data_IF_769259192731
#
_entry.id   IF_769259192731
#
_cell.length_a   1.000
_cell.length_b   1.000
_cell.length_c   1.000
_cell.angle_alpha   90.00
_cell.angle_beta   90.00
_cell.angle_gamma   90.00
#
_symmetry.space_group_name_H-M   'P 1'
#
loop_
_entity.id
_entity.type
_entity.pdbx_description
1 polymer ?
#
# COMPACT_ATOMS: atom_id res chain seq x y z
N UNK A 1 -12.97 3.52 24.83
CA UNK A 1 -12.83 3.44 23.38
C UNK A 1 -12.64 4.78 22.76
N UNK A 2 -13.71 5.17 23.37
CA UNK A 2 -13.10 7.02 23.07
C UNK A 2 -12.21 7.73 23.01
N UNK A 3 -11.73 7.19 24.37
CA UNK A 3 -10.63 8.40 24.94
C UNK A 3 -9.56 8.16 24.68
N UNK A 4 -9.19 7.17 24.01
CA UNK A 4 -8.39 6.27 23.27
C UNK A 4 -8.32 6.89 21.91
N UNK A 5 -9.59 6.57 21.32
CA UNK A 5 -9.67 7.13 20.01
C UNK A 5 -9.38 9.08 20.04
N UNK A 6 -9.56 9.20 20.78
CA UNK A 6 -9.32 10.82 20.78
C UNK A 6 -7.67 11.28 21.42
N UNK A 7 -7.19 10.69 21.86
CA UNK A 7 -6.12 10.49 22.24
C UNK A 7 -5.40 10.32 20.89
N UNK A 8 -5.30 9.63 20.39
CA UNK A 8 -4.98 8.83 18.88
C UNK A 8 -4.98 9.98 17.80
N UNK A 9 -6.11 10.95 17.78
CA UNK A 9 -6.18 11.54 16.89
C UNK A 9 -5.37 12.72 16.94
N UNK A 10 -5.44 13.22 18.95
CA UNK A 10 -5.05 14.43 19.00
C UNK A 10 -3.58 14.59 18.77
N UNK A 11 -2.93 12.98 19.05
CA UNK A 11 -1.54 12.76 18.73
C UNK A 11 -1.06 12.92 17.25
N UNK A 12 -2.00 12.58 16.26
CA UNK A 12 -1.95 12.42 15.05
C UNK A 12 -1.92 13.94 14.25
N UNK A 13 -2.35 14.95 15.23
CA UNK A 13 -2.37 16.43 14.13
C UNK A 13 -1.18 16.91 14.54
N UNK A 14 0.43 16.33 15.60
CA UNK A 14 1.42 17.08 15.43
C UNK A 14 1.94 16.43 14.20
N UNK A 15 1.69 14.94 13.91
CA UNK A 15 2.12 14.19 13.18
C UNK A 15 2.10 14.88 11.71
N UNK A 16 0.71 14.93 11.38
CA UNK A 16 0.41 15.77 10.49
C UNK A 16 1.32 16.88 9.68
N UNK A 17 0.98 18.13 10.84
CA UNK A 17 2.11 18.87 10.46
C UNK A 17 3.31 18.79 10.32
N UNK A 18 3.71 17.86 11.29
CA UNK A 18 5.69 17.29 10.60
C UNK A 18 5.52 17.03 9.27
N UNK A 19 4.40 16.36 8.74
CA UNK A 19 4.47 15.36 7.63
C UNK A 19 4.57 16.81 6.46
N UNK A 20 3.36 18.05 6.75
CA UNK A 20 3.04 18.72 5.79
C UNK A 20 4.51 19.83 5.77
N UNK A 21 5.30 19.98 6.90
CA UNK A 21 5.85 21.10 6.98
C UNK A 21 7.31 20.22 6.30
N UNK A 22 7.92 18.51 6.42
CA UNK A 22 8.43 18.62 5.75
C UNK A 22 8.45 18.25 4.21
N UNK A 23 7.57 17.83 3.86
CA UNK A 23 7.01 17.96 2.44
C UNK A 23 7.37 18.79 1.89
N UNK A 24 6.58 20.08 2.29
CA UNK A 24 6.88 21.69 1.90
C UNK A 24 7.99 22.33 1.74
N UNK A 25 9.12 21.92 2.46
CA UNK A 25 10.61 21.82 2.90
C UNK A 25 10.87 21.24 1.92
N UNK A 26 10.89 20.03 1.66
CA UNK A 26 11.91 19.02 0.61
C UNK A 26 11.33 19.37 -0.69
N UNK A 27 10.23 19.78 -1.01
CA UNK A 27 9.77 20.68 -2.39
C UNK A 27 10.37 21.54 -2.47
N UNK A 28 10.52 22.61 -1.84
CA UNK A 28 11.62 24.00 -1.83
C UNK A 28 12.82 23.96 -1.63
N UNK A 29 13.47 22.65 -1.19
CA UNK A 29 14.62 22.50 -1.47
C UNK A 29 15.09 22.00 -2.83
N UNK A 30 14.48 21.08 -3.62
CA UNK A 30 14.12 20.76 -5.05
C UNK A 30 14.72 21.70 -6.06
N UNK A 31 15.71 21.35 -6.85
CA UNK A 31 16.36 21.75 -8.16
C UNK A 31 15.52 22.47 -8.59
N UNK A 32 14.95 23.35 -9.15
CA UNK A 32 14.33 23.70 -10.56
C UNK A 32 12.77 24.72 -9.74
N UNK A 33 12.18 25.57 -10.54
CA UNK A 33 11.61 26.59 -10.07
C UNK A 33 10.20 25.81 -10.20
N UNK A 34 8.99 25.69 -9.55
CA UNK A 34 7.70 24.93 -9.58
C UNK A 34 7.18 25.14 -10.99
N UNK A 35 7.54 26.35 -12.14
CA UNK A 35 6.84 27.28 -13.15
C UNK A 35 7.82 26.54 -14.64
N UNK A 36 8.82 25.88 -14.26
CA UNK A 36 9.64 25.33 -15.25
C UNK A 36 9.40 24.43 -15.73
N UNK A 37 7.91 24.21 -15.80
CA UNK A 37 7.65 22.71 -16.25
C UNK A 37 6.76 22.52 -17.56
N UNK A 38 6.82 24.07 -17.97
CA UNK A 38 6.15 23.71 -19.75
C UNK A 38 7.32 23.41 -20.59
N UNK A 39 8.72 24.36 -20.41
CA UNK A 39 10.01 24.02 -21.37
C UNK A 39 11.18 24.82 -20.89
N UNK A 40 12.63 24.14 -20.60
CA UNK A 40 13.31 25.09 -20.01
C UNK A 40 13.69 25.89 -20.84
N UNK A 41 13.52 25.70 -21.90
CA UNK A 41 13.48 26.78 -23.05
C UNK A 41 12.41 27.27 -24.23
N UNK A 42 11.45 27.88 -22.53
CA UNK A 42 10.10 28.50 -22.51
C UNK A 42 10.51 29.85 -23.21
N UNK A 43 10.61 30.43 -24.22
CA UNK A 43 10.93 31.93 -24.87
C UNK A 43 9.84 32.62 -25.21
N UNK A 44 8.61 31.45 -25.08
CA UNK A 44 7.35 32.61 -25.89
C UNK A 44 6.64 33.30 -24.79
N UNK A 45 5.97 34.13 -25.32
CA UNK A 45 5.21 35.40 -24.55
C UNK A 45 4.09 34.33 -23.86
N UNK A 46 3.49 33.33 -24.35
CA UNK A 46 2.21 32.75 -23.71
C UNK A 46 3.04 31.72 -22.47
N UNK A 47 3.81 31.43 -22.63
CA UNK A 47 4.62 30.68 -21.65
C UNK A 47 4.58 31.67 -20.43
N UNK A 48 5.23 32.94 -20.61
CA UNK A 48 5.46 33.46 -19.36
C UNK A 48 4.18 34.46 -18.52
N UNK A 49 3.29 34.32 -19.26
CA UNK A 49 1.67 34.18 -18.71
C UNK A 49 1.26 33.29 -18.18
N UNK A 50 1.32 32.09 -17.98
CA UNK A 50 1.17 30.88 -17.62
C UNK A 50 1.63 31.18 -16.51
N UNK A 51 3.14 31.01 -17.11
CA UNK A 51 3.76 31.33 -15.30
C UNK A 51 3.45 32.39 -14.26
N UNK A 52 2.96 33.42 -15.17
CA UNK A 52 3.01 34.28 -13.71
C UNK A 52 1.69 34.61 -13.11
N UNK A 53 0.92 34.00 -13.91
CA UNK A 53 -0.77 33.06 -13.31
C UNK A 53 -0.45 32.47 -12.76
N UNK A 54 0.06 31.34 -12.45
CA UNK A 54 1.07 30.33 -11.65
C UNK A 54 1.61 30.98 -10.29
N UNK A 55 2.68 31.99 -10.86
CA UNK A 55 3.16 32.44 -9.17
C UNK A 55 2.16 33.43 -8.49
N UNK A 56 1.27 34.14 -9.40
CA UNK A 56 0.08 34.58 -8.31
C UNK A 56 -1.11 34.23 -7.90
N UNK A 57 -1.67 32.96 -8.14
CA UNK A 57 -2.63 32.03 -7.91
C UNK A 57 -1.82 31.66 -6.75
N UNK A 58 -0.77 30.67 -6.61
CA UNK A 58 -0.12 30.16 -5.30
C UNK A 58 0.28 30.97 -4.76
N UNK A 59 0.81 32.29 -5.24
CA UNK A 59 1.44 33.14 -4.27
C UNK A 59 2.90 32.73 -4.08
N UNK A 60 3.22 32.04 -5.21
CA UNK A 60 5.06 31.97 -5.19
C UNK A 60 6.04 32.85 -4.71
N UNK A 61 5.46 34.23 -5.14
CA UNK A 61 6.13 35.43 -5.07
C UNK A 61 6.63 36.08 -3.28
N UNK A 62 5.42 35.47 -2.24
CA UNK A 62 5.43 35.32 -0.98
C UNK A 62 6.22 35.07 -0.12
N UNK A 63 7.07 35.31 0.82
CA UNK A 63 7.84 34.62 1.73
C UNK A 63 7.32 33.05 1.77
N UNK A 64 8.47 32.22 2.52
CA UNK A 64 8.25 30.86 2.17
C UNK A 64 6.95 30.16 2.97
N UNK A 65 7.02 30.67 4.35
CA UNK A 65 6.04 30.76 5.79
C UNK A 65 4.72 31.06 5.18
N UNK A 66 4.30 32.12 4.37
CA UNK A 66 2.84 32.72 4.24
C UNK A 66 2.71 31.89 2.83
N UNK A 67 3.42 31.25 1.99
CA UNK A 67 3.23 29.91 0.93
C UNK A 67 2.56 28.70 1.78
N UNK A 68 3.48 28.58 2.79
CA UNK A 68 3.29 27.09 3.16
C UNK A 68 1.64 27.56 4.36
N UNK A 69 1.92 28.28 5.13
CA UNK A 69 0.28 29.22 5.57
C UNK A 69 -1.31 29.32 4.99
N UNK A 70 -0.67 29.86 3.88
CA UNK A 70 -1.65 29.89 2.59
C UNK A 70 -1.94 28.49 2.13
N UNK A 71 -1.12 27.64 1.95
CA UNK A 71 -1.40 26.02 1.58
C UNK A 71 -1.77 25.46 2.63
N UNK A 72 -1.59 25.11 3.91
CA UNK A 72 -2.27 24.46 4.71
C UNK A 72 -3.74 25.11 5.10
N UNK A 73 -3.65 26.31 5.20
CA UNK A 73 -5.64 26.65 5.40
C UNK A 73 -6.17 26.42 3.94
N UNK A 74 -6.06 25.97 2.81
CA UNK A 74 -6.53 25.35 1.76
C UNK A 74 -6.49 24.03 1.93
N UNK A 75 -5.82 23.41 2.63
CA UNK A 75 -5.97 21.79 2.75
C UNK A 75 -6.80 21.73 3.70
N UNK A 76 -6.92 22.34 4.77
CA UNK A 76 -8.25 22.13 5.88
C UNK A 76 -9.47 22.52 5.13
N UNK A 77 -9.08 22.93 4.24
CA UNK A 77 -10.39 23.78 3.25
C UNK A 77 -10.66 22.06 2.52
N UNK A 78 -10.21 21.20 2.21
CA UNK A 78 -9.99 20.33 1.13
C UNK A 78 -9.84 20.76 -0.13
N UNK A 79 -9.40 21.71 -0.31
CA UNK A 79 -8.43 22.52 -1.78
C UNK A 79 -7.45 22.10 -1.90
N UNK A 80 -6.87 21.17 -2.46
CA UNK A 80 -5.70 20.69 -2.94
C UNK A 80 -5.14 21.29 -4.31
N UNK A 81 -5.98 22.58 -4.68
CA UNK A 81 -5.57 23.25 -5.93
C UNK A 81 -5.67 22.65 -7.36
N UNK A 82 -5.31 22.80 -8.05
CA UNK A 82 -5.00 22.19 -9.80
C UNK A 82 -4.09 21.88 -10.05
N UNK A 83 -3.87 20.74 -10.78
CA UNK A 83 -2.03 19.78 -11.58
C UNK A 83 -1.70 20.95 -12.00
N UNK A 84 -0.36 20.76 -12.31
CA UNK A 84 0.80 22.31 -13.03
C UNK A 84 0.63 21.26 -14.14
N UNK A 85 0.04 20.09 -14.65
CA UNK A 85 0.18 19.41 -15.76
C UNK A 85 -0.99 20.40 -17.04
N UNK A 86 -0.54 19.91 -18.31
CA UNK A 86 -1.49 20.62 -19.32
C UNK A 86 -2.79 20.11 -18.90
N UNK A 87 -3.54 19.05 -18.75
CA UNK A 87 -4.89 19.05 -18.14
C UNK A 87 -5.58 20.10 -16.56
N UNK A 88 -4.79 20.52 -16.08
CA UNK A 88 -5.03 21.28 -15.29
C UNK A 88 -6.31 21.12 -14.45
N UNK A 89 -6.35 19.85 -14.00
CA UNK A 89 -7.73 19.02 -13.19
C UNK A 89 -7.32 19.63 -12.26
N UNK A 90 -8.51 19.09 -11.51
CA UNK A 90 -8.35 19.28 -9.56
C UNK A 90 -7.41 18.15 -9.09
N UNK A 91 -6.51 18.47 -8.41
CA UNK A 91 -5.61 17.16 -7.77
C UNK A 91 -6.66 16.64 -7.09
N UNK A 92 -7.48 16.58 -6.38
CA UNK A 92 -8.39 15.81 -5.39
C UNK A 92 -8.88 15.00 -6.54
N UNK A 93 -9.74 15.42 -7.54
CA UNK A 93 -10.05 14.56 -8.71
C UNK A 93 -9.06 13.25 -9.33
N UNK A 94 -8.14 13.76 -9.80
CA UNK A 94 -6.61 12.74 -10.04
C UNK A 94 -6.43 11.56 -8.90
N UNK A 95 -6.57 12.10 -7.79
CA UNK A 95 -6.16 11.53 -6.67
C UNK A 95 -7.48 10.25 -6.46
N UNK A 96 -8.96 10.82 -6.56
CA UNK A 96 -10.17 10.13 -6.47
C UNK A 96 -10.48 8.87 -7.55
N UNK A 97 -10.05 9.22 -8.67
CA UNK A 97 -9.33 8.37 -9.75
C UNK A 97 -8.67 7.04 -9.75
N UNK A 98 -7.35 7.26 -8.93
CA UNK A 98 -6.07 6.59 -8.90
C UNK A 98 -6.94 6.07 -7.36
N UNK A 99 -6.70 6.51 -6.66
CA UNK A 99 -7.27 5.80 -5.09
C UNK A 99 -7.65 4.94 -5.48
N UNK A 100 -8.69 3.84 -5.97
CA UNK A 100 -9.59 2.83 -6.23
C UNK A 100 -8.79 1.63 -6.67
N UNK A 101 -8.03 2.28 -7.93
CA UNK A 101 -7.16 0.97 -8.79
C UNK A 101 -6.05 0.39 -7.42
N UNK A 102 -5.40 1.13 -6.89
CA UNK A 102 -4.27 1.04 -5.65
C UNK A 102 -4.87 0.50 -4.94
N UNK A 103 -6.42 0.70 -4.37
CA UNK A 103 -6.85 -0.33 -3.20
C UNK A 103 -7.11 -1.51 -3.65
N UNK A 104 -7.39 -1.92 -4.88
CA UNK A 104 -7.80 -3.17 -5.26
C UNK A 104 -6.62 -3.90 -5.58
N UNK A 105 -5.69 -3.46 -6.05
CA UNK A 105 -4.79 -4.10 -6.32
C UNK A 105 -3.72 -4.69 -5.31
N UNK A 106 -4.02 -3.55 -4.08
CA UNK A 106 -3.13 -3.80 -2.39
C UNK A 106 -4.01 -5.02 -1.63
N UNK A 107 -5.53 -4.85 -1.91
CA UNK A 107 -6.67 -5.35 -1.03
C UNK A 107 -6.47 -7.09 -1.59
N UNK A 108 -6.40 -7.34 -3.02
CA UNK A 108 -6.38 -8.35 -3.74
C UNK A 108 -5.02 -9.18 -3.31
N UNK A 109 -4.24 -8.32 -3.48
CA UNK A 109 -2.68 -8.96 -2.93
C UNK A 109 -2.99 -9.62 -1.56
N UNK A 110 -3.16 -8.68 -0.60
CA UNK A 110 -3.22 -9.14 0.94
C UNK A 110 -3.82 -10.60 0.97
N UNK A 111 -5.26 -10.49 0.10
CA UNK A 111 -6.19 -11.75 0.37
C UNK A 111 -5.43 -12.56 -0.21
N UNK A 112 -4.63 -12.52 -1.08
CA UNK A 112 -4.34 -14.08 -1.74
C UNK A 112 -2.82 -14.23 -0.90
N UNK A 113 -2.02 -13.58 -0.66
CA UNK A 113 -1.06 -13.51 0.49
C UNK A 113 -1.20 -14.07 1.99
N UNK A 114 -3.03 -13.62 2.46
CA UNK A 114 -3.31 -14.24 3.55
C UNK A 114 -3.99 -16.01 3.53
N UNK A 115 -4.97 -16.40 2.11
CA UNK A 115 -5.20 -17.37 2.13
C UNK A 115 -4.38 -18.31 1.71
N UNK A 116 -3.15 -17.94 0.66
CA UNK A 116 -2.09 -18.89 0.76
C UNK A 116 -1.22 -19.00 1.58
N UNK A 117 -0.66 -18.54 2.26
CA UNK A 117 0.16 -18.14 3.06
C UNK A 117 -0.04 -18.80 4.90
N UNK A 118 -1.41 -19.01 5.12
CA UNK A 118 -2.20 -19.62 6.29
C UNK A 118 -1.79 -21.13 5.80
N UNK A 119 -2.38 -21.41 5.25
CA UNK A 119 -2.11 -22.95 4.79
C UNK A 119 -0.62 -23.92 4.73
N UNK A 120 0.16 -22.97 3.75
CA UNK A 120 1.77 -23.00 3.58
C UNK A 120 2.55 -23.11 4.82
N UNK A 121 2.16 -22.39 5.79
CA UNK A 121 2.84 -22.00 7.19
C UNK A 121 2.20 -23.31 8.00
N UNK A 122 1.19 -23.65 7.94
CA UNK A 122 0.17 -24.78 8.90
C UNK A 122 1.10 -26.18 8.39
N UNK A 123 0.77 -26.37 6.95
CA UNK A 123 1.40 -27.52 6.56
C UNK A 123 3.00 -27.72 7.02
N UNK A 124 3.86 -26.39 6.66
CA UNK A 124 5.19 -26.62 6.78
C UNK A 124 5.51 -26.74 8.09
N UNK A 125 4.80 -26.38 9.03
CA UNK A 125 5.18 -26.42 10.87
C UNK A 125 4.82 -27.89 11.06
N UNK A 126 3.20 -28.64 10.34
CA UNK A 126 2.82 -29.59 11.02
C UNK A 126 3.51 -30.83 10.31
N UNK A 127 4.04 -30.56 9.12
CA UNK A 127 5.08 -31.85 8.85
C UNK A 127 6.67 -31.58 8.74
N UNK A 128 7.27 -30.79 9.62
CA UNK A 128 8.32 -30.68 9.80
C UNK A 128 9.65 -31.51 9.34
N UNK A 129 10.65 -31.08 8.09
CA UNK A 129 11.54 -31.39 7.59
C UNK A 129 11.24 -32.25 6.46
N UNK A 130 9.88 -32.55 6.01
CA UNK A 130 9.35 -33.40 4.78
C UNK A 130 9.60 -32.60 3.68
N UNK A 131 9.65 -32.76 2.79
CA UNK A 131 9.84 -32.33 1.17
C UNK A 131 8.72 -31.16 1.16
N UNK A 132 7.62 -30.79 1.13
CA UNK A 132 6.88 -30.00 1.10
C UNK A 132 7.74 -28.57 1.85
N UNK A 133 7.85 -28.81 3.28
CA UNK A 133 8.83 -27.71 4.33
C UNK A 133 10.01 -27.98 4.02
N UNK A 134 10.79 -28.27 3.18
CA UNK A 134 12.08 -28.18 2.20
C UNK A 134 11.88 -26.70 1.03
N UNK A 135 11.09 -27.37 0.32
CA UNK A 135 10.09 -26.85 -0.67
C UNK A 135 10.27 -25.27 -0.74
N UNK A 136 9.18 -25.06 0.70
CA UNK A 136 8.74 -24.08 0.85
C UNK A 136 9.71 -22.84 1.73
N UNK A 137 10.87 -23.75 2.69
CA UNK A 137 11.67 -22.97 2.50
C UNK A 137 12.43 -22.44 1.86
N UNK A 138 12.70 -23.10 0.70
CA UNK A 138 13.77 -22.77 -0.65
C UNK A 138 13.17 -21.32 -1.26
N UNK A 139 11.47 -22.09 -1.21
CA UNK A 139 10.57 -20.41 -1.96
C UNK A 139 10.84 -18.84 -1.29
N UNK A 140 10.65 -19.42 0.07
CA UNK A 140 11.10 -18.27 1.23
C UNK A 140 12.09 -17.76 0.47
N UNK A 141 12.91 -18.53 1.02
CA UNK A 141 14.31 -17.85 0.46
C UNK A 141 14.53 -17.12 -1.15
N UNK A 142 14.61 -17.84 -1.95
CA UNK A 142 14.10 -16.92 -3.22
C UNK A 142 13.39 -15.70 -3.28
N UNK A 143 11.53 -16.13 -2.58
CA UNK A 143 10.99 -15.02 -2.56
C UNK A 143 12.03 -13.82 -1.89
N UNK A 144 12.63 -13.98 -0.91
CA UNK A 144 12.93 -12.66 -0.31
C UNK A 144 14.56 -12.58 -0.95
N UNK A 145 15.22 -13.20 -1.28
CA UNK A 145 16.49 -13.12 -2.37
C UNK A 145 16.01 -11.93 -4.08
N UNK A 146 14.50 -11.98 -4.25
CA UNK A 146 14.68 -11.76 -5.56
C UNK A 146 13.51 -9.83 -5.80
N UNK A 147 14.40 -9.45 -6.26
CA UNK A 147 14.02 -7.67 -6.32
C UNK A 147 12.37 -7.93 -7.02
N UNK A 148 11.23 -7.40 -6.59
CA UNK A 148 9.88 -7.07 -7.34
C UNK A 148 10.06 -6.83 -9.13
N UNK A 149 10.92 -5.60 -9.33
CA UNK A 149 11.43 -5.09 -10.46
C UNK A 149 11.86 -6.05 -11.60
N UNK A 150 12.75 -6.83 -11.09
CA UNK A 150 13.27 -7.60 -11.53
C UNK A 150 12.05 -9.37 -11.97
N UNK A 151 11.63 -9.54 -11.10
CA UNK A 151 10.61 -10.43 -11.14
C UNK A 151 9.66 -9.86 -12.19
N UNK A 152 9.23 -8.85 -12.09
CA UNK A 152 8.15 -8.01 -13.24
C UNK A 152 8.27 -8.34 -14.53
N UNK A 153 9.80 -7.67 -14.84
CA UNK A 153 10.20 -7.60 -16.36
C UNK A 153 10.07 -9.08 -16.59
N UNK A 154 10.58 -9.69 -16.15
CA UNK A 154 10.97 -11.64 -16.02
C UNK A 154 9.98 -12.05 -16.26
N UNK A 155 8.99 -11.59 -15.81
CA UNK A 155 7.53 -12.52 -16.12
C UNK A 155 6.75 -11.78 -17.27
N UNK A 156 6.93 -10.59 -17.21
CA UNK A 156 6.30 -9.43 -18.34
C UNK A 156 6.70 -10.48 -19.86
N UNK A 157 8.50 -10.17 -19.89
CA UNK A 157 8.90 -11.13 -20.71
C UNK A 157 9.17 -12.69 -21.33
N UNK A 158 8.50 -13.32 -20.55
CA UNK A 158 8.26 -14.80 -20.20
C UNK A 158 6.76 -14.72 -21.03
N UNK A 159 5.88 -14.22 -20.17
CA UNK A 159 3.79 -14.43 -20.29
C UNK A 159 3.59 -13.79 -21.40
N UNK A 160 3.81 -11.86 -21.45
CA UNK A 160 3.34 -11.03 -22.31
C UNK A 160 4.20 -11.05 -23.24
N UNK A 161 5.65 -11.19 -23.81
CA UNK A 161 6.39 -11.30 -25.34
C UNK A 161 7.12 -12.49 -25.67
N UNK A 162 7.08 -13.55 -24.99
CA UNK A 162 7.37 -14.76 -25.72
C UNK A 162 6.46 -15.70 -26.03
N UNK A 163 4.97 -15.71 -24.79
CA UNK A 163 3.96 -16.30 -24.90
C UNK A 163 3.12 -16.13 -25.67
N UNK A 164 2.67 -14.57 -25.25
CA UNK A 164 1.84 -13.54 -25.77
C UNK A 164 0.56 -14.52 -24.85
N UNK A 165 0.34 -14.78 -23.64
CA UNK A 165 -0.46 -15.31 -22.90
C UNK A 165 -1.42 -13.90 -22.01
N UNK A 166 -0.14 -13.16 -21.72
CA UNK A 166 -0.66 -12.29 -20.62
C UNK A 166 -0.73 -10.63 -21.06
N UNK A 167 -1.00 -9.70 -21.02
CA UNK A 167 -0.78 -8.53 -21.24
C UNK A 167 0.35 -8.04 -20.35
N UNK A 168 1.01 -7.07 -21.23
CA UNK A 168 2.05 -6.15 -20.29
C UNK A 168 2.05 -5.11 -19.70
N UNK A 169 0.96 -4.43 -20.02
CA UNK A 169 0.49 -3.04 -19.08
C UNK A 169 -0.73 -2.55 -19.44
N UNK A 170 -1.12 -1.70 -18.33
CA UNK A 170 -2.65 -0.99 -18.19
C UNK A 170 -3.57 -1.79 -17.43
N UNK A 171 -4.78 -1.55 -17.22
CA UNK A 171 -5.58 -2.28 -16.82
C UNK A 171 -6.73 -2.90 -17.99
N UNK A 172 -6.55 -2.26 -18.74
CA UNK A 172 -7.20 -2.95 -20.27
C UNK A 172 -7.17 -2.55 -21.28
N UNK A 173 -6.93 -3.64 -22.19
CA UNK A 173 -6.91 -3.14 -24.05
C UNK A 173 -7.38 -1.92 -24.24
N UNK A 174 -6.79 -1.54 -25.29
CA UNK A 174 -7.13 -0.53 -26.05
C UNK A 174 -8.97 -0.87 -26.33
N UNK A 175 -9.09 -1.92 -27.57
CA UNK A 175 -10.23 -2.49 -27.78
C UNK A 175 -11.51 -3.06 -26.44
N UNK A 176 -11.27 -2.44 -25.43
CA UNK A 176 -11.96 -3.35 -24.51
C UNK A 176 -13.39 -3.02 -24.56
N UNK A 177 -13.48 -1.12 -24.89
CA UNK A 177 -14.92 -1.12 -25.50
C UNK A 177 -15.58 -2.09 -26.29
N UNK A 178 -15.00 -2.31 -27.08
CA UNK A 178 -15.76 -3.37 -28.21
C UNK A 178 -15.73 -4.69 -28.18
N UNK A 179 -15.43 -5.06 -26.20
CA UNK A 179 -15.71 -6.51 -26.17
C UNK A 179 -17.00 -6.65 -25.40
N UNK A 180 -17.45 -7.88 -25.49
CA UNK A 180 -18.75 -7.90 -24.91
C UNK A 180 -18.43 -8.15 -23.06
N UNK A 181 -19.34 -8.03 -22.85
CA UNK A 181 -19.19 -8.14 -21.35
C UNK A 181 -18.48 -9.06 -20.70
N UNK A 182 -18.63 -10.40 -20.89
CA UNK A 182 -17.85 -11.13 -20.36
C UNK A 182 -15.93 -11.01 -20.84
N UNK A 183 -15.79 -10.93 -22.12
CA UNK A 183 -14.72 -10.62 -22.23
C UNK A 183 -14.29 -9.27 -21.86
N UNK A 184 -14.75 -8.62 -21.76
CA UNK A 184 -14.28 -7.11 -20.92
C UNK A 184 -14.22 -7.61 -19.05
N UNK A 185 -14.71 -8.63 -18.43
CA UNK A 185 -14.39 -8.95 -16.95
C UNK A 185 -13.00 -9.60 -17.37
N UNK A 186 -12.64 -10.72 -18.85
CA UNK A 186 -11.36 -11.13 -18.44
C UNK A 186 -10.55 -10.42 -19.16
N UNK A 187 -10.57 -9.46 -20.11
CA UNK A 187 -9.45 -8.46 -20.52
C UNK A 187 -8.79 -8.07 -19.14
N UNK A 188 -9.34 -7.30 -18.30
CA UNK A 188 -9.29 -6.46 -16.75
C UNK A 188 -8.60 -8.11 -15.55
N UNK A 189 -8.82 -8.78 -15.45
CA UNK A 189 -8.57 -9.73 -14.90
C UNK A 189 -7.20 -10.36 -14.87
N UNK A 190 -7.56 -10.78 -16.68
CA UNK A 190 -5.70 -10.81 -17.21
C UNK A 190 -4.60 -10.08 -16.90
N UNK A 191 -5.21 -8.42 -17.08
CA UNK A 191 -3.89 -7.48 -16.84
C UNK A 191 -4.14 -7.47 -15.55
N UNK A 192 -4.79 -7.96 -14.74
CA UNK A 192 -3.86 -8.16 -12.77
C UNK A 192 -3.17 -9.20 -12.89
N UNK A 193 -3.26 -10.22 -13.35
CA UNK A 193 -2.24 -11.58 -13.07
C UNK A 193 -1.28 -11.01 -12.85
N UNK A 194 -0.33 -10.85 -13.88
CA UNK A 194 1.24 -10.17 -13.18
C UNK A 194 1.47 -9.15 -12.50
N UNK A 195 1.09 -8.25 -12.26
CA UNK A 195 0.79 -7.54 -10.78
C UNK A 195 0.84 -8.24 -9.81
N UNK A 196 -0.24 -8.98 -9.96
CA UNK A 196 -0.80 -9.56 -8.61
C UNK A 196 0.11 -10.27 -8.15
N UNK A 197 0.70 -11.21 -8.99
CA UNK A 197 1.63 -12.49 -9.01
C UNK A 197 3.02 -12.04 -8.43
N UNK A 198 3.64 -10.59 -8.75
CA UNK A 198 4.79 -10.03 -8.54
C UNK A 198 4.67 -9.36 -7.35
N UNK A 199 3.48 -8.87 -7.06
CA UNK A 199 2.99 -8.22 -5.42
C UNK A 199 3.01 -9.02 -4.20
N UNK A 200 2.53 -10.03 -4.58
CA UNK A 200 1.97 -11.37 -3.92
C UNK A 200 3.32 -12.59 -3.26
N UNK A 201 4.23 -12.29 -4.39
CA UNK A 201 5.95 -13.27 -4.22
C UNK A 201 6.08 -13.09 -3.13
N UNK A 202 7.12 -11.40 -2.85
CA UNK A 202 7.95 -11.35 -1.29
C UNK A 202 7.06 -11.51 -0.07
N UNK A 203 5.27 -11.28 -0.30
CA UNK A 203 4.47 -11.17 0.75
C UNK A 203 4.27 -12.34 1.49
N UNK A 204 3.89 -13.32 0.22
CA UNK A 204 3.90 -14.47 0.41
C UNK A 204 5.16 -15.76 1.23
N UNK A 205 6.06 -15.46 0.90
CA UNK A 205 7.06 -16.01 1.31
C UNK A 205 7.12 -15.23 2.96
N UNK A 206 7.02 -14.22 3.68
CA UNK A 206 7.25 -13.14 4.43
C UNK A 206 5.96 -14.30 5.30
N UNK A 207 5.11 -13.93 4.77
CA UNK A 207 3.40 -14.27 5.74
C UNK A 207 3.56 -16.07 5.78
N UNK A 208 4.27 -16.83 5.19
CA UNK A 208 4.15 -18.14 5.36
C UNK A 208 5.58 -18.44 6.21
N UNK A 209 6.46 -18.21 6.23
CA UNK A 209 7.57 -18.25 7.14
C UNK A 209 6.86 -18.10 8.73
N UNK A 210 6.42 -16.67 8.67
CA UNK A 210 5.70 -16.12 10.45
C UNK A 210 4.64 -17.53 10.48
N UNK A 211 3.95 -17.47 9.63
CA UNK A 211 2.56 -18.65 9.97
C UNK A 211 3.20 -20.00 10.31
N UNK A 212 4.58 -20.54 9.84
CA UNK A 212 4.88 -21.43 10.18
C UNK A 212 5.70 -21.63 11.24
N UNK A 213 6.70 -20.47 11.72
CA UNK A 213 7.33 -20.69 13.04
C UNK A 213 6.05 -19.78 14.22
N UNK A 214 5.26 -19.18 14.30
CA UNK A 214 4.39 -19.02 15.11
C UNK A 214 3.13 -20.54 15.42
N UNK A 215 3.10 -21.76 14.31
CA UNK A 215 2.47 -22.89 14.03
C UNK A 215 3.77 -23.91 15.47
N UNK A 216 5.24 -23.47 15.20
CA UNK A 216 5.58 -24.58 15.35
C UNK A 216 5.88 -24.31 17.39
N UNK A 217 5.86 -22.75 17.53
CA UNK A 217 5.86 -22.68 19.00
C UNK A 217 4.08 -22.87 19.68
N UNK A 218 3.13 -22.77 19.16
CA UNK A 218 1.97 -23.12 19.81
C UNK A 218 2.25 -24.99 20.01
N UNK A 219 2.42 -25.55 18.77
CA UNK A 219 2.19 -27.08 18.50
C UNK A 219 3.14 -27.39 19.71
N UNK A 220 4.05 -26.73 20.31
CA UNK A 220 4.75 -27.73 21.48
C UNK A 220 4.27 -27.30 23.00
N UNK A 221 3.26 -26.65 22.92
CA UNK A 221 2.33 -26.09 24.05
C UNK A 221 1.81 -26.95 25.23
N UNK A 222 2.07 -27.04 26.05
CA UNK A 222 1.35 -28.06 27.15
C UNK A 222 -0.11 -28.81 26.73
N UNK A 223 -0.88 -27.66 26.73
CA UNK A 223 -2.03 -27.70 26.28
C UNK A 223 -2.72 -28.34 24.91
N UNK A 224 -1.47 -28.69 24.06
CA UNK A 224 -1.52 -28.80 22.90
C UNK A 224 -1.49 -30.50 22.92
N UNK A 225 -0.75 -30.68 23.49
CA UNK A 225 -0.14 -32.11 24.50
C UNK A 225 -1.42 -32.60 25.04
N UNK A 226 -2.40 -31.79 26.25
CA UNK A 226 -3.05 -32.63 26.75
C UNK A 226 -4.29 -32.53 25.65
N UNK A 227 -4.46 -32.06 24.62
CA UNK A 227 -5.59 -32.64 23.69
C UNK A 227 -5.06 -33.54 23.09
N UNK A 228 -4.30 -33.58 22.89
CA UNK A 228 -3.42 -34.97 22.18
C UNK A 228 -4.17 -36.25 23.58
N UNK A 229 -3.79 -36.13 24.12
CA UNK A 229 -3.98 -37.15 25.57
C UNK A 229 -5.20 -37.79 25.60
N UNK A 230 -5.90 -36.39 25.76
CA UNK A 230 -7.73 -36.79 26.04
C UNK A 230 -7.93 -37.17 24.45
N UNK A 231 -7.05 -38.08 23.45
CA UNK A 231 -7.67 -38.66 22.28
C UNK A 231 -8.56 -37.59 21.28
N UNK A 232 -8.29 -36.80 21.23
CA UNK A 232 -8.96 -35.74 20.15
C UNK A 232 -7.91 -36.32 18.55
N UNK A 233 -9.00 -35.94 17.82
CA UNK A 233 -8.46 -36.12 16.35
C UNK A 233 -6.87 -35.04 16.03
N UNK A 234 -6.08 -35.57 15.35
CA UNK A 234 -5.19 -34.19 14.76
C UNK A 234 -5.66 -33.39 14.05
N UNK A 235 -6.95 -33.66 13.09
CA UNK A 235 -7.24 -32.53 12.61
C UNK A 235 -7.79 -31.33 13.57
N UNK A 236 -8.21 -31.90 14.18
CA UNK A 236 -9.25 -31.02 15.19
C UNK A 236 -8.00 -30.32 16.05
N UNK A 237 -7.09 -31.04 16.88
CA UNK A 237 -6.24 -30.35 17.32
C UNK A 237 -4.95 -29.48 17.04
N UNK A 238 -5.02 -29.59 15.74
CA UNK A 238 -4.22 -28.67 14.30
C UNK A 238 -5.63 -27.44 14.66
N UNK A 239 -6.41 -27.71 13.69
CA UNK A 239 -7.27 -26.33 12.96
C UNK A 239 -7.91 -25.45 13.99
N UNK A 240 -8.42 -26.69 15.09
CA UNK A 240 -9.27 -26.07 16.40
C UNK A 240 -8.11 -25.36 17.33
N UNK A 241 -7.54 -26.13 18.11
CA UNK A 241 -6.33 -25.60 19.43
C UNK A 241 -4.78 -25.08 19.14
N UNK A 242 -4.60 -25.44 17.68
CA UNK A 242 -3.42 -24.81 17.34
C UNK A 242 -3.56 -23.25 16.30
N UNK A 243 -4.47 -23.48 15.47
CA UNK A 243 -4.66 -22.51 14.40
C UNK A 243 -4.66 -21.49 15.24
N UNK A 244 -5.85 -21.38 15.85
CA UNK A 244 -6.70 -20.32 16.68
C UNK A 244 -5.42 -19.26 17.11
N UNK A 245 -4.24 -19.95 18.12
CA UNK A 245 -3.45 -19.27 18.96
C UNK A 245 -2.66 -18.99 17.99
N UNK A 246 -2.37 -19.45 17.09
CA UNK A 246 -1.13 -18.98 16.11
C UNK A 246 -1.62 -18.62 14.76
N UNK A 247 -2.50 -17.95 14.82
CA UNK A 247 -2.68 -16.45 13.95
C UNK A 247 -2.90 -15.37 14.50
N UNK A 248 -2.74 -15.48 16.14
CA UNK A 248 -2.61 -13.74 16.51
C UNK A 248 -1.60 -13.22 16.43
N UNK A 249 -0.16 -13.67 16.03
CA UNK A 249 0.68 -12.93 15.67
C UNK A 249 0.11 -12.50 14.03
N UNK A 250 -0.15 -13.41 13.09
CA UNK A 250 -0.65 -12.69 12.04
C UNK A 250 -1.50 -11.70 11.92
N UNK A 251 -2.62 -11.51 12.78
CA UNK A 251 -3.85 -10.52 12.56
C UNK A 251 -2.78 -9.79 13.25
N UNK A 252 -1.89 -9.25 13.70
CA UNK A 252 -0.69 -8.29 14.65
C UNK A 252 -0.67 -7.88 13.37
N UNK A 253 0.23 -8.57 12.19
CA UNK A 253 1.35 -8.30 11.38
C UNK A 253 -0.04 -7.75 10.14
N UNK A 254 -1.35 -8.46 9.84
CA UNK A 254 -1.73 -7.86 9.08
C UNK A 254 -2.63 -6.26 9.25
N UNK A 255 -2.68 -6.21 10.61
CA UNK A 255 -3.19 -4.85 11.04
C UNK A 255 -2.04 -3.98 10.82
N UNK A 256 -0.52 -4.25 11.08
CA UNK A 256 -0.07 -3.27 10.79
C UNK A 256 0.62 -2.66 9.27
N UNK A 257 -0.26 -3.87 8.58
CA UNK A 257 0.08 -3.73 7.33
C UNK A 257 -1.06 -3.04 6.66
N UNK A 258 -2.21 -2.82 7.24
CA UNK A 258 -3.26 -1.65 7.16
C UNK A 258 -2.60 -0.66 6.01
N UNK A 259 -2.14 0.34 7.04
CA UNK A 259 -1.49 1.52 6.21
C UNK A 259 -0.73 1.32 4.87
N UNK A 260 -0.23 -0.06 4.58
CA UNK A 260 0.70 -0.22 3.09
C UNK A 260 -0.25 -0.38 2.09
N UNK A 261 -1.84 -0.54 2.05
CA UNK A 261 -2.75 -1.05 1.48
C UNK A 261 -2.58 0.29 0.71
N UNK A 262 -2.55 1.31 1.21
CA UNK A 262 -3.42 2.88 0.79
C UNK A 262 -2.25 3.93 -0.45
N UNK A 263 -0.54 3.74 0.24
CA UNK A 263 0.35 3.76 -0.52
C UNK A 263 1.01 3.50 -1.97
N UNK A 264 0.00 2.24 -2.24
CA UNK A 264 0.62 2.07 -3.61
C UNK A 264 2.13 1.63 -3.60
N UNK A 265 2.03 0.41 -5.01
CA UNK A 265 3.48 0.23 -5.01
C UNK A 265 3.89 0.83 -6.40
N UNK A 266 4.99 1.89 -5.70
CA UNK A 266 5.54 2.95 -6.46
C UNK A 266 6.07 2.10 -8.07
N UNK A 267 6.73 0.97 -8.04
CA UNK A 267 7.55 0.06 -8.74
C UNK A 267 6.57 -0.82 -9.58
N UNK A 268 5.67 -1.44 -8.80
CA UNK A 268 4.54 -2.36 -9.57
C UNK A 268 3.46 -1.47 -10.48
N UNK A 269 2.85 -0.66 -10.03
CA UNK A 269 2.51 0.22 -10.79
C UNK A 269 2.95 1.00 -12.11
N UNK A 270 4.07 1.47 -11.81
CA UNK A 270 5.15 2.33 -12.72
C UNK A 270 5.58 0.68 -13.86
N UNK A 271 6.09 -0.31 -13.57
CA UNK A 271 6.43 -1.50 -14.38
C UNK A 271 4.86 -1.79 -15.40
N UNK A 272 3.87 -1.77 -15.09
CA UNK A 272 3.11 -2.27 -15.31
C UNK A 272 2.17 -1.25 -16.02
N UNK A 273 2.19 -0.26 -15.67
CA UNK A 273 1.82 1.14 -16.19
C UNK A 273 0.47 1.08 -15.81
N UNK A 274 0.03 0.96 -14.78
CA UNK A 274 -1.39 0.91 -14.16
C UNK A 274 -1.29 1.61 -13.02
N UNK A 275 -2.72 2.70 -13.77
CA UNK A 275 -3.19 4.06 -13.44
C UNK A 275 -3.74 4.29 -11.66
N UNK A 276 -2.48 3.90 -10.90
CA UNK A 276 -2.87 3.71 -8.88
C UNK A 276 -2.37 4.98 -8.51
N UNK A 277 -2.19 4.96 -7.36
CA UNK A 277 -1.15 6.58 -6.07
C UNK A 277 0.24 6.65 -6.88
N UNK A 278 1.07 5.10 -6.61
CA UNK A 278 2.05 5.56 -6.54
C UNK A 278 2.83 5.80 -8.19
N UNK A 279 2.14 5.68 -9.42
CA UNK A 279 2.25 5.87 -10.51
C UNK A 279 2.03 7.36 -10.62
N UNK A 280 0.88 7.75 -10.17
CA UNK A 280 0.29 9.22 -10.16
C UNK A 280 1.74 10.33 -9.69
N UNK A 281 2.13 9.68 -8.02
CA UNK A 281 3.25 10.27 -7.22
C UNK A 281 4.42 10.82 -8.30
N UNK A 282 4.86 9.42 -8.87
CA UNK A 282 6.32 9.07 -10.13
C UNK A 282 6.04 10.43 -11.37
N UNK A 283 4.96 10.06 -11.68
CA UNK A 283 4.62 10.79 -12.63
C UNK A 283 4.41 12.71 -12.33
N UNK A 284 3.86 12.99 -11.28
CA UNK A 284 3.77 14.16 -10.41
C UNK A 284 5.22 14.55 -10.29
N UNK A 285 6.00 14.02 -9.88
CA UNK A 285 7.54 13.95 -9.67
C UNK A 285 8.13 14.45 -10.80
N UNK A 286 8.13 13.29 -11.49
CA UNK A 286 9.16 14.16 -12.94
C UNK A 286 8.71 14.89 -13.49
N UNK A 287 7.14 15.41 -13.69
CA UNK A 287 6.34 16.83 -14.31
C UNK A 287 6.53 17.67 -12.95
N UNK A 288 7.06 17.61 -12.34
CA UNK A 288 7.13 18.67 -11.19
C UNK A 288 6.19 19.38 -10.72
N UNK A 289 4.58 18.50 -10.72
CA UNK A 289 3.13 19.09 -10.20
C UNK A 289 3.39 18.82 -9.04
N UNK A 290 3.79 20.06 -8.28
CA UNK A 290 3.70 20.56 -6.60
C UNK A 290 2.36 20.25 -6.16
N UNK A 291 1.43 20.90 -6.96
CA UNK A 291 0.18 20.20 -6.13
C UNK A 291 -0.33 19.08 -6.32
N UNK A 292 -0.49 18.87 -7.34
CA UNK A 292 -0.06 16.64 -6.68
C UNK A 292 0.66 15.87 -6.15
N UNK A 293 1.71 16.28 -5.84
CA UNK A 293 2.92 15.51 -4.99
C UNK A 293 2.11 16.22 -3.60
N UNK A 294 1.89 16.98 -3.30
CA UNK A 294 1.77 17.39 -2.15
C UNK A 294 0.11 17.22 -1.20
N UNK A 295 -0.77 16.99 -2.35
CA UNK A 295 -1.91 16.61 -2.01
C UNK A 295 -1.87 15.02 -2.27
N UNK A 296 -0.85 14.24 -2.91
CA UNK A 296 -0.97 12.77 -2.19
C UNK A 296 -0.07 12.55 -1.18
N UNK A 297 0.60 12.79 -1.10
CA UNK A 297 1.26 12.97 0.69
C UNK A 297 0.90 12.80 1.51
N UNK A 298 -0.44 14.45 1.37
CA UNK A 298 -1.10 14.62 2.81
C UNK A 298 -1.99 13.71 2.60
N UNK A 299 -3.08 13.37 1.96
CA UNK A 299 -3.96 12.51 1.47
C UNK A 299 -3.60 10.57 2.19
N UNK A 300 -2.22 10.02 1.52
CA UNK A 300 -1.46 8.85 2.13
C UNK A 300 -1.36 9.10 3.75
N UNK A 301 -0.89 10.36 3.79
CA UNK A 301 -0.77 10.42 5.51
C UNK A 301 -2.01 10.49 6.29
N UNK A 302 -2.98 10.98 5.49
CA UNK A 302 -4.23 10.99 6.58
C UNK A 302 -4.87 9.57 6.32
N UNK A 303 -5.73 8.82 5.07
CA UNK A 303 -5.67 7.58 5.04
C UNK A 303 -4.61 6.61 5.71
N UNK A 304 -3.46 6.39 6.12
CA UNK A 304 -2.45 5.63 6.88
C UNK A 304 -2.93 6.17 7.85
N UNK A 305 -3.44 7.28 8.25
CA UNK A 305 -3.22 7.59 9.97
C UNK A 305 -4.85 6.90 10.38
N UNK A 306 -5.55 7.02 9.39
CA UNK A 306 -7.13 6.06 9.60
C UNK A 306 -7.07 4.93 9.56
N UNK A 307 -5.93 4.08 8.70
CA UNK A 307 -6.19 2.91 9.01
C UNK A 307 -5.44 2.32 10.00
N UNK A 308 -3.85 2.86 10.74
CA UNK A 308 -3.38 2.73 11.75
C UNK A 308 -4.48 3.08 13.33
N UNK A 309 -5.78 4.41 13.30
CA UNK A 309 -6.39 4.07 14.57
C UNK A 309 -7.29 2.49 14.19
N UNK A 310 -7.69 2.54 12.55
CA UNK A 310 -8.91 1.34 12.45
C UNK A 310 -8.01 -0.10 13.30
N UNK A 311 -6.75 0.04 13.14
CA UNK A 311 -5.89 -1.30 13.32
C UNK A 311 -6.00 -0.99 14.76
N UNK A 312 -5.45 -0.08 15.69
CA UNK A 312 -5.19 -0.57 17.01
C UNK A 312 -6.92 -0.66 17.72
N UNK A 313 -7.74 -0.09 16.68
CA UNK A 313 -8.95 -0.24 17.40
C UNK A 313 -9.20 -1.87 17.58
N UNK A 314 -9.20 -2.68 16.37
CA UNK A 314 -9.40 -4.00 16.04
C UNK A 314 -8.32 -4.51 16.99
N UNK A 315 -7.10 -4.18 17.62
CA UNK A 315 -6.46 -4.82 18.39
C UNK A 315 -6.93 -4.64 19.34
N UNK A 316 -7.46 -3.77 19.98
CA UNK A 316 -8.19 -3.98 21.15
C UNK A 316 -9.45 -4.65 21.34
N UNK A 317 -10.18 -4.80 20.55
CA UNK A 317 -11.00 -5.59 20.56
C UNK A 317 -10.93 -7.36 20.68
N UNK A 318 -9.78 -7.35 19.68
CA UNK A 318 -9.21 -8.76 19.60
C UNK A 318 -8.57 -9.39 21.04
N UNK A 319 -7.56 -8.50 21.32
CA UNK A 319 -7.12 -8.63 22.48
C UNK A 319 -6.98 -7.78 24.10
N UNK A 320 -8.05 -8.69 25.17
CA UNK A 320 -8.44 -7.93 25.70
C UNK A 320 -7.40 -7.68 27.31
N UNK A 321 -6.03 -8.05 27.34
CA UNK A 321 -5.08 -7.56 27.91
C UNK A 321 -4.62 -6.29 27.31
N UNK A 322 -4.64 -5.78 26.17
CA UNK A 322 -4.29 -4.63 26.13
C UNK A 322 -5.56 -3.36 26.43
N UNK A 323 -6.17 -4.20 26.65
CA UNK A 323 -7.99 -3.33 28.00
C UNK A 323 -7.51 -2.63 29.83
N UNK A 324 -6.66 -4.20 30.16
CA UNK A 324 -6.19 -3.96 30.97
C UNK A 324 -4.96 -2.90 31.40
N UNK A 325 -3.92 -3.16 30.13
CA UNK A 325 -2.54 -2.67 31.12
C UNK A 325 -2.71 -0.83 30.53
N UNK A 326 -3.91 -0.44 29.69
CA UNK A 326 -4.44 0.68 29.55
C UNK A 326 -5.13 1.61 30.55
N UNK A 327 -5.65 0.68 31.62
CA UNK A 327 -6.10 0.74 33.06
C UNK A 327 -5.34 1.01 34.22
N UNK A 328 -4.03 0.55 34.32
CA UNK A 328 -2.83 0.57 34.94
C UNK A 328 -2.08 1.37 34.62
N UNK A 329 -2.07 2.04 33.65
CA UNK A 329 -1.12 3.33 33.38
C UNK A 329 -2.09 4.60 33.74
N UNK A 330 -3.54 4.43 34.42
CA UNK A 330 -4.01 5.61 34.59
C UNK A 330 -4.18 5.48 36.62
N UNK A 331 -3.64 4.70 37.12
CA UNK A 331 -3.40 4.89 38.24
C UNK A 331 -2.15 5.15 38.89
#
# INVERSE_FOLDING_TARGET
MLPYALRRLILALPLLVGITLISFALMHMAPGEPTDISNPDATTQADREVRERLIQAYGLDKPIHVQYWNWLTRIVQLDFGRSFSPDARPVLQKIRERLPVTLLLNVVEMMIIVVLAIPIGVISATRQYSKFDKITTVFVFVGFATPDFWLALMLMILFGVQLGWLPISGLRSPTWEYLSFWRQQWDFLSHLILPIVVATFGGLAGFSRYMRQSMLEVVRQDYIQSARAKGLAEPVVIGKHALRNALLPIVTILGLSLPGLIGGSVIIESIFAIPGMGQLMVQAVFERDYPVIMGNLVIVALLTLGANLIADLTYSLVDPRIRVAARRSRR
#
